data_IF_981949592847
#
_entry.id   IF_981949592847
#
_cell.length_a   1.000
_cell.length_b   1.000
_cell.length_c   1.000
_cell.angle_alpha   90.00
_cell.angle_beta   90.00
_cell.angle_gamma   90.00
#
_symmetry.space_group_name_H-M   'P 1'
#
loop_
_entity.id
_entity.type
_entity.pdbx_description
1 polymer ?
#
# COMPACT_ATOMS: atom_id res chain seq x y z
N UNK A 1 -10.58 6.72 6.06
CA UNK A 1 -10.91 6.39 4.76
C UNK A 1 -9.55 5.98 4.16
N UNK A 2 -8.63 6.37 3.48
CA UNK A 2 -7.84 5.80 2.89
C UNK A 2 -7.07 4.59 2.99
N UNK A 3 -6.98 3.81 4.41
CA UNK A 3 -6.56 2.70 4.73
C UNK A 3 -7.52 2.06 3.81
N UNK A 4 -8.71 1.98 3.83
CA UNK A 4 -9.73 0.96 3.38
C UNK A 4 -9.35 1.06 2.00
N UNK A 5 -9.24 1.69 1.51
CA UNK A 5 -9.10 1.85 0.09
C UNK A 5 -7.58 1.23 -0.49
N UNK A 6 -6.54 1.41 0.75
CA UNK A 6 -5.42 0.60 0.57
C UNK A 6 -5.73 -0.68 0.14
N UNK A 7 -6.07 -1.24 1.23
CA UNK A 7 -6.55 -2.66 1.78
C UNK A 7 -7.38 -3.26 0.63
N UNK A 8 -8.09 -2.67 -0.01
CA UNK A 8 -8.83 -3.16 -1.18
C UNK A 8 -7.85 -3.14 -2.57
N UNK A 9 -7.32 -2.37 -2.57
CA UNK A 9 -6.03 -2.22 -3.59
C UNK A 9 -5.11 -3.72 -3.72
N UNK A 10 -4.68 -3.84 -2.38
CA UNK A 10 -3.86 -4.81 -2.03
C UNK A 10 -3.84 -6.26 -2.16
N UNK A 11 -5.51 -6.37 -1.84
CA UNK A 11 -6.26 -7.84 -1.87
C UNK A 11 -6.42 -7.85 -3.78
N UNK A 12 -6.86 -6.89 -4.06
CA UNK A 12 -6.98 -7.13 -5.53
C UNK A 12 -5.55 -6.95 -6.46
N UNK A 13 -4.25 -6.83 -6.22
CA UNK A 13 -3.47 -7.19 -6.55
C UNK A 13 -2.62 -8.46 -6.38
N UNK A 14 -3.29 -8.74 -5.11
CA UNK A 14 -2.82 -10.23 -4.90
C UNK A 14 -3.68 -11.34 -5.60
N UNK A 15 -4.36 -10.91 -5.60
CA UNK A 15 -5.86 -11.64 -6.33
C UNK A 15 -5.39 -12.07 -8.15
N UNK A 16 -4.68 -10.81 -8.75
CA UNK A 16 -4.24 -10.22 -9.75
C UNK A 16 -3.02 -11.32 -10.10
N UNK A 17 -2.34 -11.76 -8.76
CA UNK A 17 -1.25 -12.64 -9.47
C UNK A 17 -1.61 -14.38 -9.86
N UNK A 18 -2.62 -14.64 -8.67
CA UNK A 18 -3.78 -16.10 -8.62
C UNK A 18 -3.60 -16.11 -10.34
N UNK A 19 -4.20 -15.30 -10.99
CA UNK A 19 -4.23 -15.39 -12.63
C UNK A 19 -3.15 -15.54 -13.40
N UNK A 20 -1.92 -15.20 -13.13
CA UNK A 20 -0.69 -14.59 -13.89
C UNK A 20 0.70 -15.73 -13.37
N UNK A 21 0.67 -16.39 -11.93
CA UNK A 21 1.68 -17.05 -11.41
C UNK A 21 0.46 -18.53 -11.76
N UNK A 22 1.28 -18.86 -12.74
CA UNK A 22 1.23 -20.45 -12.68
C UNK A 22 0.85 -21.23 -11.67
N UNK A 23 0.03 -22.09 -11.65
CA UNK A 23 -0.85 -22.91 -10.49
C UNK A 23 0.39 -23.78 -10.08
N UNK A 24 1.16 -24.79 -11.21
CA UNK A 24 2.30 -25.48 -10.93
C UNK A 24 3.43 -25.29 -10.37
N UNK A 25 3.34 -23.34 -10.06
CA UNK A 25 4.83 -22.97 -8.80
C UNK A 25 4.24 -23.46 -7.57
N UNK A 26 3.11 -24.02 -6.59
CA UNK A 26 3.31 -23.96 -5.85
C UNK A 26 2.40 -22.14 -4.68
N UNK A 27 2.37 -21.51 -5.78
CA UNK A 27 2.36 -20.43 -5.23
C UNK A 27 1.35 -19.68 -4.70
N UNK A 28 0.20 -20.45 -5.17
CA UNK A 28 -1.43 -20.55 -5.28
C UNK A 28 -2.06 -19.88 -3.45
N UNK A 29 -1.73 -21.19 -2.79
CA UNK A 29 -2.01 -21.02 -1.09
C UNK A 29 -1.89 -19.80 -0.83
N UNK A 30 -0.76 -19.53 -0.70
CA UNK A 30 -0.14 -18.38 -0.25
C UNK A 30 -0.39 -17.06 -0.69
N UNK A 31 -0.82 -16.87 -2.10
CA UNK A 31 -0.93 -15.29 -2.47
C UNK A 31 -2.34 -15.48 -2.26
N UNK A 32 -3.71 -16.79 -2.60
CA UNK A 32 -5.01 -16.71 -1.79
C UNK A 32 -5.36 -16.68 -0.32
N UNK A 33 -4.14 -16.70 0.49
CA UNK A 33 -3.96 -16.48 1.97
C UNK A 33 -3.51 -14.72 2.30
N UNK A 34 -2.46 -14.02 1.55
CA UNK A 34 -2.38 -13.03 1.72
C UNK A 34 -3.39 -12.08 1.53
N UNK A 35 -4.39 -12.12 0.25
CA UNK A 35 -5.31 -11.60 -0.49
C UNK A 35 -7.10 -11.34 0.59
N UNK A 36 -6.71 -12.50 1.18
CA UNK A 36 -7.74 -12.74 2.17
C UNK A 36 -7.28 -11.62 3.53
N UNK A 37 -6.22 -11.92 4.33
CA UNK A 37 -6.13 -11.30 4.79
C UNK A 37 -5.90 -9.59 4.84
N UNK A 38 -6.24 -9.28 3.39
CA UNK A 38 -6.11 -7.60 2.85
C UNK A 38 -7.57 -7.32 2.93
N UNK A 39 -8.31 -8.04 2.93
CA UNK A 39 -10.03 -8.49 3.12
C UNK A 39 -10.20 -8.11 4.55
N UNK A 40 -9.90 -8.68 5.51
CA UNK A 40 -9.93 -9.05 7.09
C UNK A 40 -9.21 -7.30 7.07
N UNK A 41 -8.32 -7.24 6.89
CA UNK A 41 -7.86 -5.24 7.13
C UNK A 41 -8.92 -4.69 6.89
N UNK A 42 -9.48 -4.57 5.32
CA UNK A 42 -10.51 -3.85 5.11
C UNK A 42 -11.40 -3.63 6.01
N UNK A 43 -12.20 -4.97 5.96
CA UNK A 43 -13.51 -5.06 7.15
C UNK A 43 -12.97 -4.38 8.35
N UNK A 44 -11.59 -4.85 9.23
CA UNK A 44 -11.34 -4.07 9.91
C UNK A 44 -11.17 -2.56 9.91
N UNK A 45 -10.74 -2.17 8.88
CA UNK A 45 -10.73 -0.71 8.98
C UNK A 45 -11.73 -0.50 8.58
N UNK A 46 -12.98 -0.89 7.92
CA UNK A 46 -14.59 -0.34 7.94
C UNK A 46 -15.16 -0.25 8.80
N UNK A 47 -14.98 -1.73 10.53
CA UNK A 47 -15.29 -1.00 11.55
C UNK A 47 -15.14 0.12 12.27
N UNK A 48 -13.74 0.27 12.21
CA UNK A 48 -13.40 1.78 12.87
C UNK A 48 -13.72 2.88 12.39
N UNK A 49 -14.22 3.11 10.95
CA UNK A 49 -15.05 3.91 9.85
C UNK A 49 -16.31 4.19 10.80
N UNK A 50 -17.34 2.75 10.70
CA UNK A 50 -18.29 2.60 11.46
C UNK A 50 -18.33 3.66 12.50
N UNK A 51 -17.45 2.85 13.54
CA UNK A 51 -17.52 3.20 15.15
C UNK A 51 -17.35 4.77 15.19
N UNK A 52 -16.71 5.46 14.48
CA UNK A 52 -16.42 7.21 14.40
C UNK A 52 -17.79 8.08 13.36
N UNK A 53 -18.42 6.68 12.72
CA UNK A 53 -19.47 7.66 12.42
C UNK A 53 -19.58 8.05 10.65
N UNK A 54 -18.22 7.45 9.94
CA UNK A 54 -17.38 8.03 8.87
C UNK A 54 -18.12 7.13 8.03
N UNK A 55 -18.32 7.43 6.88
CA UNK A 55 -18.98 6.52 6.05
C UNK A 55 -17.92 6.40 4.85
N UNK A 56 -17.52 5.63 4.10
CA UNK A 56 -16.73 5.22 3.08
C UNK A 56 -16.94 5.99 1.52
N UNK A 57 -16.51 6.92 1.58
CA UNK A 57 -16.36 7.76 0.58
C UNK A 57 -15.75 6.85 -0.61
N UNK A 58 -15.77 8.03 -1.98
CA UNK A 58 -14.50 8.07 -2.82
C UNK A 58 -13.42 8.48 -2.96
N UNK A 59 -12.40 8.21 -2.47
CA UNK A 59 -11.08 9.34 -2.51
C UNK A 59 -9.97 9.37 -3.64
N UNK A 60 -9.44 9.99 -4.05
CA UNK A 60 -8.82 10.36 -5.27
C UNK A 60 -7.14 9.00 -4.90
N UNK A 61 -7.18 8.28 -6.18
CA UNK A 61 -5.68 7.51 -5.54
C UNK A 61 -5.01 8.31 -5.26
N UNK A 62 -3.47 8.27 -4.41
CA UNK A 62 -2.31 8.60 -4.03
C UNK A 62 -1.54 8.26 -5.76
N UNK A 63 -1.23 8.90 -6.43
CA UNK A 63 0.25 8.92 -7.52
C UNK A 63 1.55 7.68 -6.88
N UNK A 64 1.59 7.33 -6.07
CA UNK A 64 2.39 6.54 -5.53
C UNK A 64 2.62 5.59 -6.07
N UNK A 65 1.77 4.68 -6.00
CA UNK A 65 1.75 3.21 -6.38
C UNK A 65 2.01 2.99 -8.18
N UNK A 66 1.16 3.82 -8.93
CA UNK A 66 1.35 4.12 -9.84
C UNK A 66 2.56 4.66 -10.55
N UNK A 67 3.12 5.91 -9.74
CA UNK A 67 4.89 6.20 -9.96
C UNK A 67 5.84 5.08 -9.99
N UNK A 68 5.56 4.18 -8.62
CA UNK A 68 6.66 3.37 -8.93
C UNK A 68 6.10 2.20 -9.77
N UNK A 69 5.03 1.94 -10.32
CA UNK A 69 4.95 1.06 -11.60
C UNK A 69 5.76 1.24 -12.71
N UNK A 70 6.11 2.95 -12.69
CA UNK A 70 6.59 3.37 -13.70
C UNK A 70 8.24 2.82 -14.35
N UNK A 71 8.59 1.92 -13.43
CA UNK A 71 10.13 1.81 -13.40
C UNK A 71 10.17 0.14 -14.28
N UNK A 72 9.09 -0.56 -13.94
CA UNK A 72 8.97 -1.95 -14.36
C UNK A 72 9.24 -1.88 -16.02
N UNK A 73 9.42 -3.24 -16.29
CA UNK A 73 10.08 -3.99 -17.92
C UNK A 73 8.36 -3.74 -18.23
N UNK A 74 8.57 -3.52 -19.55
CA UNK A 74 7.52 -3.62 -20.68
C UNK A 74 7.01 -4.56 -20.68
N UNK A 75 7.76 -5.87 -20.84
CA UNK A 75 7.53 -7.25 -20.92
C UNK A 75 7.47 -8.60 -20.20
N UNK A 76 7.03 -9.41 -20.57
CA UNK A 76 6.45 -10.82 -19.52
C UNK A 76 8.50 -11.14 -19.95
N UNK A 77 8.96 -12.17 -19.14
CA UNK A 77 8.70 -12.42 -17.46
C UNK A 77 9.45 -11.19 -17.13
N UNK A 78 9.90 -10.38 -17.34
CA UNK A 78 10.90 -9.55 -16.23
C UNK A 78 9.47 -8.38 -15.29
N UNK A 79 8.93 -8.18 -16.34
CA UNK A 79 7.69 -7.32 -16.12
C UNK A 79 6.78 -7.80 -14.40
N UNK A 80 6.91 -9.22 -14.52
CA UNK A 80 6.21 -9.66 -13.51
C UNK A 80 7.19 -10.22 -11.99
N UNK A 81 8.57 -9.94 -12.75
CA UNK A 81 9.24 -9.80 -11.30
C UNK A 81 9.25 -8.63 -10.72
N UNK A 82 9.50 -7.24 -11.49
CA UNK A 82 9.34 -6.12 -11.06
C UNK A 82 7.62 -5.66 -10.49
N UNK A 83 6.70 -6.51 -10.80
CA UNK A 83 5.28 -6.22 -10.68
C UNK A 83 5.59 -6.70 -9.31
N UNK A 84 5.73 -7.97 -8.89
CA UNK A 84 5.89 -8.61 -7.80
C UNK A 84 7.04 -7.51 -6.36
N UNK A 85 8.23 -7.54 -6.64
CA UNK A 85 9.46 -6.56 -6.13
C UNK A 85 8.26 -4.96 -5.40
N UNK A 86 7.90 -4.54 -6.60
CA UNK A 86 6.90 -3.52 -6.30
C UNK A 86 5.90 -3.62 -5.54
N UNK A 87 5.52 -4.79 -5.39
CA UNK A 87 4.48 -4.94 -4.27
C UNK A 87 4.83 -5.24 -2.88
N UNK A 88 6.04 -6.03 -2.75
CA UNK A 88 6.94 -6.16 -1.84
C UNK A 88 7.52 -4.65 -1.62
N UNK A 89 8.02 -3.68 -2.08
CA UNK A 89 7.83 -2.59 -1.91
C UNK A 89 6.97 -1.39 -0.83
N UNK A 90 5.75 -1.91 -1.69
CA UNK A 90 4.68 -1.29 -0.94
C UNK A 90 4.38 -1.15 0.14
N UNK A 91 4.54 -2.79 0.25
CA UNK A 91 4.33 -3.67 1.77
C UNK A 91 5.24 -3.00 3.30
N UNK A 92 6.56 -3.01 2.40
CA UNK A 92 7.35 -2.51 3.37
C UNK A 92 7.23 -1.22 3.83
N UNK A 93 6.76 -0.43 2.91
CA UNK A 93 6.59 1.08 3.06
C UNK A 93 5.34 1.16 3.90
N UNK A 94 4.13 0.47 3.65
CA UNK A 94 3.07 0.28 4.81
C UNK A 94 3.74 -0.10 6.11
N UNK A 95 4.36 -1.01 6.57
CA UNK A 95 4.78 -1.40 7.41
C UNK A 95 5.86 -0.44 8.54
N UNK A 96 6.69 -0.19 7.49
CA UNK A 96 7.59 1.58 8.08
C UNK A 96 6.11 2.31 8.59
N UNK A 97 5.20 2.90 7.47
CA UNK A 97 4.42 3.86 7.74
C UNK A 97 3.29 3.67 9.27
N UNK A 98 2.87 2.71 9.37
CA UNK A 98 2.05 1.85 10.41
C UNK A 98 2.84 2.22 11.36
N UNK A 99 3.83 1.72 11.78
CA UNK A 99 4.80 1.68 13.03
C UNK A 99 4.81 3.03 13.03
N UNK A 100 4.70 4.03 12.16
CA UNK A 100 5.16 5.37 12.87
C UNK A 100 3.92 6.08 13.18
N UNK A 101 2.26 5.51 12.74
CA UNK A 101 1.22 6.10 13.39
C UNK A 101 0.66 5.58 14.15
N UNK A 102 0.97 4.31 14.61
CA UNK A 102 0.97 3.53 16.06
C UNK A 102 1.15 4.24 16.94
N UNK A 103 2.87 4.52 16.69
CA UNK A 103 3.56 5.71 17.52
C UNK A 103 3.25 6.89 17.81
N UNK A 104 2.56 7.32 16.92
CA UNK A 104 2.60 8.92 16.74
C UNK A 104 0.57 9.11 17.68
N UNK A 105 -0.23 7.89 17.49
CA UNK A 105 -1.38 8.00 17.64
C UNK A 105 -1.47 7.58 19.25
N UNK A 106 -0.09 6.95 19.57
CA UNK A 106 -0.90 6.81 21.54
C UNK A 106 -1.52 7.53 22.14
N UNK A 107 -0.93 8.10 22.45
CA UNK A 107 -1.36 8.91 23.17
C UNK A 107 -2.78 10.28 23.25
N UNK A 108 -3.04 10.12 21.75
CA UNK A 108 -4.17 11.37 21.06
C UNK A 108 -5.19 10.18 20.54
N UNK A 109 -5.04 8.75 20.32
CA UNK A 109 -6.02 8.07 19.63
C UNK A 109 -5.95 7.06 19.66
N UNK A 110 -5.71 6.27 21.17
CA UNK A 110 -5.29 5.19 20.92
C UNK A 110 -6.45 3.82 20.21
N UNK A 111 -7.26 3.89 20.35
CA UNK A 111 -7.75 2.81 19.14
C UNK A 111 -7.16 3.01 18.24
N UNK A 112 -7.13 4.25 17.22
CA UNK A 112 -6.34 4.50 16.03
C UNK A 112 -4.93 3.30 16.22
N UNK A 113 -4.55 3.91 17.22
CA UNK A 113 -2.87 3.68 17.14
C UNK A 113 -2.74 1.59 17.63
N UNK A 114 -4.04 1.40 18.22
CA UNK A 114 -4.00 -0.32 18.24
C UNK A 114 -3.70 -0.77 17.10
N UNK A 115 -4.93 -0.05 16.22
CA UNK A 115 -5.42 -0.97 15.06
C UNK A 115 -4.00 -0.76 13.88
N UNK A 116 -3.51 0.21 13.80
CA UNK A 116 -2.72 0.31 13.17
C UNK A 116 -1.36 -0.91 13.59
N UNK A 117 -1.06 -0.66 15.02
CA UNK A 117 -0.21 -1.84 15.65
C UNK A 117 -0.55 -3.17 15.00
N UNK A 118 -2.08 -3.35 15.18
CA UNK A 118 -2.24 -4.70 14.95
C UNK A 118 -2.18 -5.15 13.17
N UNK A 119 -1.52 -4.14 12.25
CA UNK A 119 -1.30 -4.90 10.94
C UNK A 119 -0.14 -4.56 10.74
N UNK A 120 0.58 -4.19 11.70
CA UNK A 120 1.93 -4.16 11.12
C UNK A 120 3.10 -5.27 11.12
N UNK A 121 2.70 -6.42 12.39
CA UNK A 121 3.13 -7.52 11.45
C UNK A 121 2.89 -8.52 10.06
N UNK A 122 1.38 -8.24 9.99
CA UNK A 122 1.23 -8.41 8.85
C UNK A 122 1.61 -8.24 7.05
N UNK A 123 2.02 -6.55 7.25
CA UNK A 123 2.26 -6.08 6.53
C UNK A 123 4.02 -6.47 6.39
N UNK A 124 4.46 -6.65 7.44
CA UNK A 124 6.23 -7.25 7.60
C UNK A 124 6.64 -8.82 6.45
N UNK A 125 5.05 -9.49 7.09
CA UNK A 125 4.64 -10.79 6.34
C UNK A 125 4.45 -10.63 5.03
N UNK A 126 4.04 -10.38 4.33
CA UNK A 126 3.15 -9.45 3.17
C UNK A 126 4.56 -9.36 2.22
N UNK A 127 4.98 -8.26 2.95
CA UNK A 127 6.68 -8.16 2.13
C UNK A 127 7.11 -9.39 2.00
N UNK A 128 8.10 -10.01 2.82
CA UNK A 128 8.33 -11.07 2.87
C UNK A 128 8.01 -12.45 1.67
N UNK A 129 6.72 -12.66 1.97
CA UNK A 129 5.67 -13.28 0.98
C UNK A 129 6.22 -13.02 -0.82
N UNK A 130 5.95 -11.89 -0.91
CA UNK A 130 5.99 -11.33 -2.36
C UNK A 130 7.38 -11.45 -2.82
N UNK A 131 8.38 -11.41 -1.60
CA UNK A 131 9.79 -11.72 -2.34
C UNK A 131 10.46 -12.98 -2.08
N UNK A 132 9.67 -13.82 -1.53
CA UNK A 132 9.61 -15.52 -1.56
C UNK A 132 8.85 -16.09 -2.91
N UNK A 133 8.42 -15.35 -3.59
CA UNK A 133 7.31 -15.67 -4.29
C UNK A 133 8.42 -15.36 -5.64
N UNK A 134 8.85 -14.15 -5.90
CA UNK A 134 10.14 -13.56 -6.86
C UNK A 134 11.21 -14.45 -6.79
N UNK A 135 11.63 -14.78 -5.22
CA UNK A 135 12.94 -15.84 -5.37
C UNK A 135 12.38 -17.12 -6.40
N UNK A 136 11.35 -17.78 -5.57
CA UNK A 136 10.83 -19.31 -6.04
C UNK A 136 10.73 -19.24 -7.83
N UNK A 137 10.55 -17.66 -8.07
CA UNK A 137 10.05 -17.72 -9.93
C UNK A 137 11.42 -18.12 -10.56
N UNK A 138 12.05 -16.77 -9.63
CA UNK A 138 13.43 -16.09 -11.09
C UNK A 138 14.47 -16.13 -10.19
N UNK A 139 15.14 -16.75 -9.08
CA UNK A 139 16.04 -16.65 -8.23
C UNK A 139 16.27 -15.30 -7.68
N UNK A 140 17.17 -15.49 -6.41
CA UNK A 140 17.49 -14.21 -5.34
C UNK A 140 18.56 -13.44 -6.35
N UNK A 141 19.48 -13.19 -7.06
CA UNK A 141 19.89 -12.73 -7.96
C UNK A 141 19.17 -11.59 -8.57
N UNK A 142 18.31 -12.10 -8.80
CA UNK A 142 17.47 -10.87 -10.36
C UNK A 142 16.33 -10.32 -9.29
N UNK A 143 15.82 -11.32 -8.19
CA UNK A 143 15.27 -10.62 -7.22
C UNK A 143 16.22 -9.10 -6.63
N UNK A 144 17.08 -9.38 -6.08
CA UNK A 144 18.17 -7.98 -5.65
C UNK A 144 18.35 -7.22 -6.68
N UNK A 145 18.55 -7.71 -8.13
CA UNK A 145 18.83 -6.83 -9.00
C UNK A 145 17.65 -5.45 -8.97
N UNK A 146 16.47 -6.52 -8.89
CA UNK A 146 15.11 -5.38 -9.30
C UNK A 146 15.06 -4.56 -7.90
N UNK A 147 14.55 -5.57 -6.72
CA UNK A 147 14.53 -4.97 -5.43
C UNK A 147 15.66 -3.35 -5.65
N UNK A 148 16.85 -3.37 -5.71
CA UNK A 148 17.80 -1.99 -5.84
C UNK A 148 17.12 -0.96 -6.77
N UNK A 149 16.60 -1.35 -7.86
CA UNK A 149 16.54 -0.69 -9.22
C UNK A 149 14.93 -0.27 -8.48
N UNK A 150 13.78 -0.69 -8.25
CA UNK A 150 12.46 -0.17 -7.37
C UNK A 150 13.09 0.24 -6.16
N UNK A 151 13.93 0.22 -5.19
CA UNK A 151 13.93 0.88 -3.96
C UNK A 151 14.69 2.09 -4.05
N UNK A 152 15.49 2.41 -5.36
CA UNK A 152 15.86 3.80 -5.46
C UNK A 152 15.42 4.54 -6.39
N UNK A 153 14.35 3.86 -7.42
CA UNK A 153 13.11 5.31 -7.75
C UNK A 153 12.03 4.92 -6.76
N UNK A 154 11.82 4.25 -5.91
CA UNK A 154 10.41 4.56 -4.76
C UNK A 154 11.09 6.00 -4.01
N UNK A 155 12.87 5.89 -3.93
CA UNK A 155 12.98 7.31 -2.94
C UNK A 155 13.30 8.12 -3.79
N UNK A 156 13.34 8.41 -5.34
CA UNK A 156 12.89 9.21 -6.18
C UNK A 156 11.52 10.06 -6.32
N UNK A 157 10.55 9.17 -6.10
CA UNK A 157 9.25 9.23 -6.02
C UNK A 157 8.75 9.86 -4.80
N UNK A 158 9.22 9.54 -3.91
CA UNK A 158 9.00 9.97 -2.34
C UNK A 158 9.35 11.57 -2.17
N UNK A 159 10.75 11.30 -2.52
CA UNK A 159 11.61 12.72 -2.67
C UNK A 159 10.80 13.80 -3.72
N UNK A 160 9.77 13.10 -4.74
CA UNK A 160 9.14 14.50 -5.67
C UNK A 160 7.83 14.56 -5.38
N UNK A 161 6.85 13.90 -4.68
CA UNK A 161 6.08 13.71 -4.28
C UNK A 161 6.05 15.16 -3.03
N UNK A 162 4.37 15.35 -3.45
CA UNK A 162 4.35 16.32 -1.96
C UNK A 162 3.70 15.86 -0.68
N UNK A 163 4.05 16.77 0.43
CA UNK A 163 3.56 16.01 1.54
C UNK A 163 2.30 16.58 1.55
N UNK A 164 1.51 14.92 1.68
CA UNK A 164 0.14 15.18 1.63
C UNK A 164 -0.24 14.17 3.24
N UNK A 165 -1.51 14.55 4.07
CA UNK A 165 -1.64 13.28 5.03
C UNK A 165 -2.61 12.15 4.62
N UNK A 166 -0.86 11.40 3.82
CA UNK A 166 -1.66 10.26 3.06
C UNK A 166 -0.59 8.73 3.68
N UNK A 167 -1.01 7.51 3.79
CA UNK A 167 -0.07 6.60 4.34
C UNK A 167 1.38 6.77 3.26
N UNK A 168 0.86 7.10 1.99
CA UNK A 168 2.04 6.87 1.31
C UNK A 168 2.02 8.32 0.40
N UNK A 169 2.05 9.54 1.55
CA UNK A 169 3.05 10.74 0.80
C UNK A 169 4.19 10.78 0.90
N UNK A 170 4.80 11.94 -0.23
CA UNK A 170 5.89 12.34 -0.09
C UNK A 170 6.36 12.73 0.46
N UNK A 171 7.99 13.17 0.47
CA UNK A 171 8.68 14.38 1.09
C UNK A 171 8.69 15.57 0.98
N UNK A 172 8.30 16.44 -0.52
CA UNK A 172 8.72 17.33 -1.10
C UNK A 172 7.89 18.11 -0.27
N UNK A 173 8.38 19.52 -1.06
CA UNK A 173 7.57 20.67 -0.29
C UNK A 173 5.94 20.61 0.32
N UNK A 174 5.30 21.20 1.29
CA UNK A 174 3.97 20.84 1.40
C UNK A 174 2.88 21.33 0.25
N UNK A 175 2.84 20.61 -0.36
CA UNK A 175 1.35 21.27 -1.53
C UNK A 175 0.34 21.89 -0.89
N UNK A 176 -0.07 23.11 -1.53
CA UNK A 176 -0.58 23.56 -1.34
C UNK A 176 -2.17 22.83 -0.45
N UNK A 177 -2.45 22.68 0.75
CA UNK A 177 -3.92 21.61 0.51
C UNK A 177 -4.92 22.50 -0.69
N UNK A 178 -5.19 21.23 -1.47
CA UNK A 178 -6.29 22.11 -2.18
C UNK A 178 -7.18 22.65 -1.49
N UNK A 179 -8.01 23.60 -1.60
CA UNK A 179 -8.97 24.84 -1.04
C UNK A 179 -10.10 23.30 -0.45
N UNK A 180 -10.47 23.47 0.69
CA UNK A 180 -11.75 22.54 0.98
C UNK A 180 -12.57 23.39 0.20
N UNK A 181 -14.11 22.93 -0.16
CA UNK A 181 -15.12 23.10 -0.48
C UNK A 181 -15.33 24.53 0.62
N UNK A 182 -15.68 25.25 -0.68
CA UNK A 182 -15.50 27.30 -0.76
C UNK A 182 -16.91 26.69 0.11
N UNK A 183 -17.08 27.53 1.57
CA UNK A 183 -18.10 27.40 2.49
C UNK A 183 -18.65 28.41 1.25
N UNK A 184 -20.21 28.18 1.35
CA UNK A 184 -21.40 28.51 0.84
C UNK A 184 -21.83 29.47 1.67
N UNK A 185 -21.43 30.94 0.67
CA UNK A 185 -22.07 32.20 2.16
C UNK A 185 -23.23 31.84 1.96
N UNK A 186 -24.13 31.50 3.18
CA UNK A 186 -25.68 31.63 3.43
C UNK A 186 -25.13 33.63 3.27
N UNK A 187 -25.91 34.23 2.04
CA UNK A 187 -26.68 35.83 2.15
C UNK A 187 -28.27 35.31 3.09
N UNK A 188 -28.80 35.32 4.27
CA UNK A 188 -29.59 36.25 4.50
C UNK A 188 -30.29 37.26 3.82
N UNK A 189 -31.34 37.01 3.04
CA UNK A 189 -32.35 38.06 2.51
C UNK A 189 -34.01 37.62 3.32
#
# INVERSE_FOLDING_TARGET
MEQAHLEKKAAAAASSFLFRIPSVTGWQKSLSQLAREELVHFERTLRILQERGIELGQQAPSPYAESLKSVRHAHMPQRLLDELVISAVIEARSHERMQMLAHALADTDAPAAAFYDGLVEAEERHHGDYLEIAAGMYGRAAVLASWDKVAQHEANVLASLPFLPRLHGGWGTLGALADGPARASCTDS
#
